data_IF_215962143056
#
_entry.id   IF_215962143056
#
_cell.length_a   1.000
_cell.length_b   1.000
_cell.length_c   1.000
_cell.angle_alpha   90.00
_cell.angle_beta   90.00
_cell.angle_gamma   90.00
#
_symmetry.space_group_name_H-M   'P 1'
#
loop_
_entity.id
_entity.type
_entity.pdbx_description
1 polymer ?
#
# COMPACT_ATOMS: atom_id res chain seq x y z
N UNK A 1 -0.66 3.28 7.06
CA UNK A 1 0.50 3.01 5.93
C UNK A 1 1.51 1.83 6.73
N UNK A 2 1.60 0.66 5.67
CA UNK A 2 2.88 -0.67 5.76
C UNK A 2 3.88 -0.30 4.81
N UNK A 3 4.80 -1.25 5.17
CA UNK A 3 5.80 -1.82 4.36
C UNK A 3 5.49 -3.11 4.40
N UNK A 4 5.48 -3.68 3.18
CA UNK A 4 5.19 -4.78 2.62
C UNK A 4 6.48 -5.35 1.78
N UNK A 5 6.74 -6.88 1.78
CA UNK A 5 7.34 -7.62 0.98
C UNK A 5 6.63 -8.39 -0.32
N UNK A 6 7.32 -8.56 -1.12
CA UNK A 6 7.50 -8.85 -2.74
C UNK A 6 5.73 -9.47 -2.96
N UNK A 7 5.33 -10.78 -1.44
CA UNK A 7 4.34 -11.46 -1.21
C UNK A 7 3.26 -10.42 -1.02
N UNK A 8 3.39 -9.37 -0.80
CA UNK A 8 2.17 -8.27 0.14
C UNK A 8 2.39 -8.64 1.71
N UNK A 9 3.22 -9.21 2.11
CA UNK A 9 3.07 -9.41 3.70
C UNK A 9 3.88 -7.86 4.29
N UNK A 10 3.85 -7.96 5.82
CA UNK A 10 4.11 -6.69 6.61
C UNK A 10 5.83 -7.33 7.08
N UNK A 11 7.04 -6.44 6.70
CA UNK A 11 8.20 -6.81 6.71
C UNK A 11 8.12 -6.58 8.51
N UNK A 12 9.27 -7.08 9.21
CA UNK A 12 9.88 -7.00 10.44
C UNK A 12 10.45 -5.21 10.11
N UNK A 13 10.27 -4.83 11.41
CA UNK A 13 10.72 -3.43 12.23
C UNK A 13 12.11 -3.04 11.54
N UNK A 14 12.98 -2.36 11.06
CA UNK A 14 14.30 -2.15 10.83
C UNK A 14 14.45 -3.03 8.99
N UNK A 15 13.28 -3.99 8.51
CA UNK A 15 13.57 -4.68 7.59
C UNK A 15 12.92 -3.68 6.41
N UNK A 16 13.52 -3.52 4.85
CA UNK A 16 13.45 -3.16 3.94
C UNK A 16 11.95 -3.24 3.42
N UNK A 17 10.84 -2.76 2.42
CA UNK A 17 9.95 -3.13 2.36
C UNK A 17 9.57 -1.98 1.10
N UNK A 18 8.46 -2.72 0.13
CA UNK A 18 7.46 -1.32 -0.35
C UNK A 18 6.80 -0.46 0.61
N UNK A 19 6.47 0.57 0.22
CA UNK A 19 5.59 1.71 1.01
C UNK A 19 4.33 1.31 0.49
N UNK A 20 3.67 1.16 0.98
CA UNK A 20 2.24 1.25 0.30
C UNK A 20 1.02 1.89 1.71
N UNK A 21 -0.25 2.59 0.96
CA UNK A 21 -0.81 3.87 1.81
C UNK A 21 -2.13 3.40 1.57
N UNK A 22 -2.70 3.14 2.57
CA UNK A 22 -4.25 2.86 3.01
C UNK A 22 -5.06 3.92 3.77
N UNK A 23 -6.49 4.06 3.63
CA UNK A 23 -6.94 4.81 4.49
C UNK A 23 -7.75 5.80 3.72
N UNK A 24 -8.31 6.88 4.15
CA UNK A 24 -9.65 7.98 3.98
C UNK A 24 -8.94 8.92 2.54
N UNK A 25 -7.39 8.78 2.65
CA UNK A 25 -6.83 9.80 1.21
C UNK A 25 -6.21 9.32 0.16
N UNK A 26 -6.56 7.67 0.11
CA UNK A 26 -6.42 6.97 -0.72
C UNK A 26 -7.37 7.61 -1.92
N UNK A 27 -6.65 7.99 -3.32
CA UNK A 27 -7.48 8.84 -4.57
C UNK A 27 -8.18 7.26 -5.07
N UNK A 28 -9.38 7.81 -6.20
CA UNK A 28 -10.35 7.21 -6.59
C UNK A 28 -9.48 6.01 -8.07
N UNK A 29 -8.47 6.40 -8.39
CA UNK A 29 -7.51 6.17 -8.99
C UNK A 29 -6.98 7.14 -10.36
N UNK A 30 -6.82 7.18 -11.18
CA UNK A 30 -6.13 7.80 -12.34
C UNK A 30 -7.19 8.10 -13.35
N UNK A 31 -7.59 9.43 -14.05
CA UNK A 31 -8.68 9.49 -14.53
C UNK A 31 -8.30 8.90 -16.08
N UNK A 32 -9.01 7.93 -16.43
CA UNK A 32 -9.64 7.52 -17.89
C UNK A 32 -8.01 6.92 -18.26
N UNK A 33 -7.55 6.33 -16.98
CA UNK A 33 -6.58 4.80 -16.47
C UNK A 33 -6.98 3.70 -15.80
N UNK A 34 -7.67 3.10 -16.24
CA UNK A 34 -8.32 2.06 -15.59
C UNK A 34 -7.41 0.78 -15.53
N UNK A 35 -6.26 0.67 -16.34
CA UNK A 35 -5.30 -0.74 -16.19
C UNK A 35 -3.87 -0.22 -15.38
N UNK A 36 -4.02 1.41 -15.02
CA UNK A 36 -3.07 1.68 -14.52
C UNK A 36 -3.80 1.91 -13.08
N UNK A 37 -4.68 1.74 -13.08
CA UNK A 37 -5.52 2.34 -11.76
C UNK A 37 -5.64 1.22 -10.88
N UNK A 38 -6.04 -0.08 -11.49
CA UNK A 38 -5.75 -1.68 -11.02
C UNK A 38 -4.75 -1.94 -10.79
N UNK A 39 -3.48 -1.66 -11.01
CA UNK A 39 -2.00 -2.17 -11.39
C UNK A 39 -1.40 -1.43 -9.61
N UNK A 40 -2.10 -0.38 -9.43
CA UNK A 40 -1.45 0.63 -8.34
C UNK A 40 -2.46 0.91 -7.23
N UNK A 41 -3.43 0.35 -7.53
CA UNK A 41 -4.46 0.60 -6.63
C UNK A 41 -5.37 -0.91 -6.20
N UNK A 42 -4.55 -1.63 -5.28
CA UNK A 42 -5.11 -2.79 -5.10
C UNK A 42 -5.68 -3.31 -3.71
N UNK A 43 -6.45 -3.93 -3.51
CA UNK A 43 -7.23 -4.50 -2.40
C UNK A 43 -6.19 -4.63 -1.03
N UNK A 44 -7.13 -3.57 0.07
CA UNK A 44 -6.39 -4.09 1.20
C UNK A 44 -6.54 -5.12 2.36
N UNK A 45 -5.52 -6.20 2.26
CA UNK A 45 -6.03 -7.26 3.11
C UNK A 45 -6.08 -6.72 4.38
N UNK A 46 -6.15 -5.68 5.10
CA UNK A 46 -5.10 -5.21 6.60
C UNK A 46 -6.53 -4.67 7.65
N UNK A 47 -7.26 -4.17 6.31
CA UNK A 47 -9.04 -3.20 6.61
C UNK A 47 -10.12 -4.22 6.30
N UNK A 48 -11.22 -4.12 7.88
CA UNK A 48 -12.28 -4.92 7.67
C UNK A 48 -13.60 -4.01 6.77
N UNK A 49 -12.91 -2.71 6.46
CA UNK A 49 -13.94 -1.99 5.49
C UNK A 49 -14.14 -2.49 3.93
N UNK A 50 -15.54 -2.58 3.41
CA UNK A 50 -15.79 -2.92 2.25
C UNK A 50 -15.14 -1.88 1.17
N UNK A 51 -14.28 -2.85 0.14
CA UNK A 51 -13.85 -2.08 -1.08
C UNK A 51 -12.70 -0.91 -0.31
N UNK A 52 -12.10 -1.10 0.75
CA UNK A 52 -10.54 -0.32 1.03
C UNK A 52 -9.56 -0.99 0.24
N UNK A 53 -8.89 -0.30 -0.20
CA UNK A 53 -7.72 -0.14 -1.23
C UNK A 53 -6.29 0.13 -0.50
N UNK A 54 -5.00 -0.30 -0.97
CA UNK A 54 -4.12 0.45 -1.32
C UNK A 54 -3.13 0.95 -2.20
N UNK A 55 -2.95 2.03 -2.25
CA UNK A 55 -2.17 3.05 -2.94
C UNK A 55 -0.72 2.30 -2.94
N UNK A 56 -0.21 1.79 -3.91
CA UNK A 56 1.51 0.83 -4.19
C UNK A 56 2.59 1.84 -4.61
N UNK A 57 3.11 2.72 -3.57
CA UNK A 57 3.75 3.70 -4.26
C UNK A 57 5.03 3.35 -5.31
N UNK A 58 5.60 2.09 -5.24
CA UNK A 58 6.83 1.98 -5.55
C UNK A 58 7.91 2.62 -4.98
N UNK A 59 8.05 3.24 -3.78
CA UNK A 59 9.01 3.57 -2.80
C UNK A 59 9.25 2.86 -1.92
N UNK A 60 10.63 2.08 -1.39
CA UNK A 60 11.24 1.54 -0.61
C UNK A 60 11.66 2.08 0.75
N UNK A 61 11.00 1.88 1.65
CA UNK A 61 11.06 1.96 3.21
C UNK A 61 11.68 1.09 4.24
N UNK A 62 11.55 1.21 5.55
CA UNK A 62 11.66 0.93 6.67
C UNK A 62 10.96 1.43 7.68
N UNK A 63 10.15 0.49 9.17
CA UNK A 63 10.07 1.42 10.08
C UNK A 63 11.34 1.65 10.99
N UNK A 64 11.75 2.51 11.48
CA UNK A 64 12.57 2.72 12.72
C UNK A 64 12.25 2.61 13.88
N UNK A 65 12.75 2.24 14.73
CA UNK A 65 12.32 2.34 16.22
C UNK A 65 11.75 3.09 16.74
N UNK A 66 11.47 4.06 16.14
CA UNK A 66 10.50 5.20 16.93
C UNK A 66 9.46 5.63 15.93
N UNK A 67 9.08 4.78 15.06
CA UNK A 67 8.31 4.89 14.14
C UNK A 67 8.34 5.89 13.12
#
# INVERSE_FOLDING_TARGET
LYILDAQGQPVPLGVAGEIHIGGVGVARGYLNRPALTAERFIPDPFSTAPGSRLYKTGDLGRWLPDG
#
